data_IF_265802874270
#
_entry.id   IF_265802874270
#
_cell.length_a   1.000
_cell.length_b   1.000
_cell.length_c   1.000
_cell.angle_alpha   90.00
_cell.angle_beta   90.00
_cell.angle_gamma   90.00
#
_symmetry.space_group_name_H-M   'P 1'
#
loop_
_entity.id
_entity.type
_entity.pdbx_description
1 polymer ?
#
# COMPACT_ATOMS: atom_id res chain seq x y z
N UNK A 1 -16.59 54.44 11.91
CA UNK A 1 -17.22 52.88 11.72
C UNK A 1 -16.00 51.93 11.47
N UNK A 2 -15.29 50.73 11.62
CA UNK A 2 -14.72 50.05 11.06
C UNK A 2 -16.19 48.95 10.25
N UNK A 3 -15.71 48.89 9.14
CA UNK A 3 -16.24 47.64 8.24
C UNK A 3 -15.74 45.77 8.89
N UNK A 4 -16.40 45.39 9.05
CA UNK A 4 -16.35 43.81 9.39
C UNK A 4 -16.30 43.18 8.25
N UNK A 5 -15.42 42.51 7.94
CA UNK A 5 -15.51 41.33 6.98
C UNK A 5 -15.32 40.27 7.59
N UNK A 6 -16.82 39.78 7.28
CA UNK A 6 -16.58 38.17 7.93
C UNK A 6 -16.38 36.97 6.64
N UNK A 7 -15.77 36.37 7.54
CA UNK A 7 -15.17 35.05 7.06
C UNK A 7 -16.36 33.93 6.98
N UNK A 8 -16.38 33.55 5.72
CA UNK A 8 -17.68 32.49 5.21
C UNK A 8 -16.43 31.57 5.72
N UNK A 9 -17.24 30.37 6.34
CA UNK A 9 -16.08 29.12 6.49
C UNK A 9 -16.93 28.03 5.18
N UNK A 10 -16.33 28.42 4.16
CA UNK A 10 -16.76 26.80 3.30
C UNK A 10 -15.18 25.86 3.87
N UNK A 11 -15.52 24.80 3.57
CA UNK A 11 -14.81 23.46 4.49
C UNK A 11 -14.33 23.65 2.78
N UNK A 12 -12.89 23.38 2.63
CA UNK A 12 -11.74 23.37 1.50
C UNK A 12 -11.73 22.16 0.83
N UNK A 13 -11.79 22.20 -0.24
CA UNK A 13 -12.28 20.86 -1.20
C UNK A 13 -10.13 20.50 -0.61
N UNK A 14 -9.90 18.93 -0.72
CA UNK A 14 -8.65 18.57 -0.57
C UNK A 14 -7.70 19.00 -1.57
N UNK A 15 -7.06 20.28 -0.66
CA UNK A 15 -5.65 20.69 -1.31
C UNK A 15 -4.62 19.60 -0.98
N UNK A 16 -3.91 19.42 -2.52
CA UNK A 16 -2.86 18.34 -2.79
C UNK A 16 -1.40 19.68 -3.13
N UNK A 17 -0.54 19.36 -2.29
CA UNK A 17 0.24 20.36 -1.85
C UNK A 17 1.31 19.20 -2.31
N UNK A 18 2.55 19.66 -2.90
CA UNK A 18 3.33 19.32 -3.39
C UNK A 18 5.56 19.58 -3.48
N UNK A 19 5.57 19.40 -2.33
CA UNK A 19 7.31 19.15 -2.10
C UNK A 19 8.05 18.86 -2.87
N UNK A 20 8.78 19.61 -3.55
CA UNK A 20 9.72 19.07 -5.04
C UNK A 20 10.98 18.60 -4.29
N UNK A 21 11.44 18.91 -2.95
CA UNK A 21 12.51 18.99 -2.22
C UNK A 21 12.69 17.40 -1.79
N UNK A 22 11.23 17.12 -1.34
CA UNK A 22 11.08 16.14 -0.34
C UNK A 22 10.39 15.13 -0.67
N UNK A 23 10.22 15.07 -2.25
CA UNK A 23 9.03 14.37 -3.27
C UNK A 23 7.47 13.74 -2.35
N UNK A 24 7.22 14.63 -1.61
CA UNK A 24 5.94 14.76 -1.04
C UNK A 24 5.04 14.87 -1.35
N UNK A 25 3.70 13.95 -1.19
CA UNK A 25 2.21 14.45 -1.80
C UNK A 25 1.49 14.49 -0.46
N UNK A 26 0.72 15.30 -0.22
CA UNK A 26 -0.22 15.68 1.01
C UNK A 26 -1.67 15.58 0.50
N UNK A 27 -2.13 14.82 1.27
CA UNK A 27 -4.02 15.47 1.15
C UNK A 27 -4.65 14.80 2.41
N UNK A 28 -4.87 16.18 2.73
CA UNK A 28 -5.83 16.29 3.87
C UNK A 28 -7.46 15.24 3.38
N UNK A 29 -7.92 14.53 4.77
CA UNK A 29 -9.07 14.10 4.46
C UNK A 29 -10.12 14.60 4.37
N UNK A 30 -10.94 14.87 3.30
CA UNK A 30 -12.07 15.80 3.49
C UNK A 30 -13.59 14.97 3.99
N UNK A 31 -14.20 15.04 4.70
CA UNK A 31 -15.27 14.24 5.33
C UNK A 31 -16.21 14.41 4.31
N UNK A 32 -15.80 13.68 3.18
CA UNK A 32 -16.93 12.68 2.30
C UNK A 32 -16.83 11.43 1.88
N UNK A 33 -18.32 10.48 1.84
CA UNK A 33 -18.09 9.41 1.33
C UNK A 33 -17.53 9.56 0.06
N UNK A 34 -16.11 8.40 -0.11
CA UNK A 34 -16.02 8.28 -1.50
C UNK A 34 -16.75 7.18 -1.88
N UNK A 35 -17.30 7.13 -2.73
CA UNK A 35 -17.36 5.79 -3.79
C UNK A 35 -15.72 5.42 -4.30
N UNK A 36 -15.21 4.21 -4.12
CA UNK A 36 -13.96 3.88 -4.34
C UNK A 36 -13.81 3.89 -5.79
N UNK A 37 -13.13 5.22 -6.34
CA UNK A 37 -12.85 4.98 -7.59
C UNK A 37 -10.80 5.47 -7.59
N UNK A 38 -10.30 4.29 -8.16
CA UNK A 38 -9.10 4.32 -8.22
C UNK A 38 -8.45 5.49 -8.57
N UNK A 39 -7.66 6.22 -8.23
CA UNK A 39 -7.03 7.42 -8.65
C UNK A 39 -6.32 7.25 -10.01
N UNK A 40 -6.63 7.94 -10.92
CA UNK A 40 -6.52 8.34 -12.71
C UNK A 40 -4.66 8.16 -12.51
N UNK A 41 -4.41 6.99 -13.28
CA UNK A 41 -2.80 6.67 -14.00
C UNK A 41 -2.38 8.18 -14.85
N UNK A 42 -1.46 8.72 -14.21
CA UNK A 42 -1.29 10.07 -15.13
C UNK A 42 -0.56 9.60 -16.49
N UNK A 43 -1.35 9.71 -17.34
CA UNK A 43 -0.87 9.56 -18.54
C UNK A 43 -1.55 11.35 -19.64
N UNK A 44 -0.22 11.85 -19.85
CA UNK A 44 -0.19 12.99 -20.57
C UNK A 44 -1.38 13.05 -21.55
N UNK A 45 -1.62 14.33 -22.12
CA UNK A 45 -2.69 14.71 -23.03
C UNK A 45 -3.58 16.04 -23.35
N UNK A 46 -2.87 16.56 -23.93
CA UNK A 46 -3.58 18.25 -24.30
C UNK A 46 -5.05 18.10 -24.41
N UNK A 47 -5.64 19.20 -24.32
CA UNK A 47 -6.51 20.12 -24.69
C UNK A 47 -7.82 19.30 -25.74
N UNK A 48 -8.44 19.24 -25.79
CA UNK A 48 -9.91 19.01 -25.74
C UNK A 48 -11.37 19.42 -25.39
N UNK A 49 -12.19 20.63 -26.31
CA UNK A 49 -13.16 21.13 -26.02
C UNK A 49 -14.71 20.44 -25.18
N UNK A 50 -15.17 20.23 -24.76
CA UNK A 50 -16.97 20.33 -24.93
C UNK A 50 -17.60 19.47 -24.73
N UNK A 51 -18.77 18.99 -24.66
CA UNK A 51 -20.26 19.15 -24.50
C UNK A 51 -21.24 18.54 -23.01
N UNK A 52 -22.28 19.41 -22.61
CA UNK A 52 -23.19 18.89 -21.70
C UNK A 52 -24.24 17.68 -22.68
N UNK A 53 -25.03 16.82 -21.49
CA UNK A 53 -25.58 16.54 -21.99
C UNK A 53 -27.01 16.90 -20.40
N UNK A 54 -27.97 17.14 -20.45
CA UNK A 54 -29.13 17.46 -19.33
C UNK A 54 -29.65 15.87 -19.09
N UNK A 55 -30.44 15.42 -18.42
CA UNK A 55 -31.89 14.79 -17.71
C UNK A 55 -32.26 14.62 -16.32
N UNK A 56 -32.52 15.73 -16.15
CA UNK A 56 -34.90 14.87 -15.57
C UNK A 56 -34.55 13.30 -14.89
N UNK A 57 -34.61 13.72 -13.19
CA UNK A 57 -36.01 13.16 -12.54
C UNK A 57 -36.07 11.70 -12.69
N UNK A 58 -36.10 11.26 -11.55
CA UNK A 58 -37.09 10.54 -10.70
C UNK A 58 -36.72 10.28 -9.06
N UNK A 59 -37.85 10.13 -8.14
CA UNK A 59 -37.60 9.70 -7.02
C UNK A 59 -37.68 7.93 -6.59
N UNK A 60 -36.96 7.65 -5.67
CA UNK A 60 -37.50 6.72 -5.17
C UNK A 60 -36.55 6.34 -4.02
N UNK A 61 -37.82 6.42 -2.20
CA UNK A 61 -37.39 5.80 -0.84
C UNK A 61 -37.61 5.06 -0.94
N UNK A 62 -36.19 4.43 -0.39
CA UNK A 62 -36.11 2.94 0.76
C UNK A 62 -35.10 3.62 1.98
N UNK A 63 -35.34 2.82 2.92
CA UNK A 63 -34.91 2.85 4.40
C UNK A 63 -33.66 2.95 5.04
N UNK A 64 -33.55 4.12 5.61
CA UNK A 64 -32.52 3.45 7.29
C UNK A 64 -31.12 2.58 7.05
N UNK A 65 -30.17 3.23 5.84
CA UNK A 65 -28.91 2.78 5.96
C UNK A 65 -28.30 3.46 7.07
N UNK A 66 -27.95 2.95 8.48
CA UNK A 66 -27.36 3.72 9.90
C UNK A 66 -25.76 3.85 9.22
N UNK A 67 -25.99 5.48 9.56
CA UNK A 67 -24.57 6.01 8.77
C UNK A 67 -23.73 6.05 9.93
N UNK A 68 -22.42 5.21 9.70
CA UNK A 68 -21.26 5.60 10.24
C UNK A 68 -20.52 6.65 9.92
N UNK A 69 -20.83 7.93 10.49
CA UNK A 69 -20.72 8.88 10.75
C UNK A 69 -19.21 9.10 11.88
N UNK A 70 -17.87 9.29 11.19
CA UNK A 70 -17.12 9.86 11.71
C UNK A 70 -17.13 10.94 12.36
N UNK A 71 -17.17 11.22 13.89
CA UNK A 71 -17.55 12.47 14.42
C UNK A 71 -16.17 13.39 14.68
N UNK A 72 -15.71 13.71 13.71
CA UNK A 72 -14.35 14.57 13.65
C UNK A 72 -14.79 15.50 15.29
N UNK A 73 -14.31 14.91 16.45
CA UNK A 73 -14.37 15.88 17.74
C UNK A 73 -12.88 16.40 17.74
N UNK A 74 -13.35 17.90 17.88
CA UNK A 74 -12.07 18.87 17.99
C UNK A 74 -11.45 18.88 16.66
N UNK A 75 -10.60 20.23 16.85
CA UNK A 75 -9.68 20.80 15.77
C UNK A 75 -8.60 20.45 14.84
N UNK A 76 -8.96 18.87 15.10
CA UNK A 76 -7.60 18.07 14.31
C UNK A 76 -7.79 17.80 13.13
N UNK A 77 -6.47 18.37 12.29
CA UNK A 77 -6.83 17.73 11.34
C UNK A 77 -5.91 16.25 10.31
N UNK A 78 -6.24 15.17 10.10
CA UNK A 78 -5.55 14.52 9.45
C UNK A 78 -5.16 14.50 8.07
N UNK A 79 -4.00 14.38 8.22
CA UNK A 79 -3.32 14.38 6.81
C UNK A 79 -2.74 12.92 6.57
N UNK A 80 -3.11 12.45 5.08
CA UNK A 80 -2.47 11.29 4.73
C UNK A 80 -1.52 11.56 3.47
N UNK A 81 -0.52 11.12 4.14
CA UNK A 81 0.89 11.41 3.22
C UNK A 81 1.41 10.25 2.72
N UNK A 82 1.77 10.38 1.02
CA UNK A 82 1.79 9.91 0.33
C UNK A 82 2.90 9.84 -0.15
N UNK A 83 4.08 8.39 -0.08
CA UNK A 83 5.61 8.73 -0.86
C UNK A 83 6.14 7.54 -1.78
N UNK A 84 6.39 8.60 -2.30
CA UNK A 84 6.94 8.13 -3.97
C UNK A 84 7.54 6.45 -3.92
N UNK A 85 8.59 6.80 -3.45
CA UNK A 85 9.22 5.77 -2.94
C UNK A 85 9.79 5.25 -1.99
N UNK A 86 10.63 4.19 -1.96
CA UNK A 86 11.22 3.55 -0.69
C UNK A 86 12.55 4.16 0.18
N UNK A 87 13.25 5.75 -0.80
CA UNK A 87 14.31 6.46 -0.38
C UNK A 87 13.43 7.63 -0.01
N UNK A 88 12.12 8.39 -0.23
CA UNK A 88 11.50 8.68 0.44
C UNK A 88 10.64 8.37 2.06
N UNK A 89 10.74 7.34 1.89
CA UNK A 89 10.06 6.68 3.09
C UNK A 89 11.44 6.45 4.53
N UNK A 90 12.50 6.02 3.53
CA UNK A 90 13.59 6.09 4.50
C UNK A 90 13.85 7.38 4.94
N UNK A 91 13.69 8.14 4.42
CA UNK A 91 14.39 9.79 4.12
C UNK A 91 13.49 10.30 6.15
N UNK A 92 12.16 9.97 5.56
CA UNK A 92 11.11 10.18 6.63
C UNK A 92 10.85 9.81 7.66
N UNK A 93 11.14 7.63 7.64
CA UNK A 93 11.48 7.53 8.66
C UNK A 93 11.92 7.93 9.94
N UNK A 94 13.16 8.71 9.65
CA UNK A 94 14.39 9.40 10.80
C UNK A 94 12.75 10.62 11.25
N UNK A 95 12.65 11.07 12.53
CA UNK A 95 12.49 11.88 12.87
C UNK A 95 12.59 13.28 12.92
N UNK A 96 14.13 13.06 12.70
CA UNK A 96 15.04 14.67 12.68
C UNK A 96 14.76 14.80 11.16
N UNK A 97 14.26 14.39 10.41
CA UNK A 97 14.35 14.70 8.93
C UNK A 97 12.53 15.32 8.79
N UNK A 98 11.56 15.62 10.20
CA UNK A 98 10.66 15.85 10.22
C UNK A 98 10.92 17.30 10.48
N UNK A 99 9.83 18.45 9.79
CA UNK A 99 9.85 19.69 10.55
C UNK A 99 9.04 19.62 11.99
N UNK A 100 9.60 20.81 12.83
CA UNK A 100 9.00 20.74 14.39
C UNK A 100 7.41 21.30 14.38
N UNK A 101 7.15 22.32 13.29
CA UNK A 101 5.74 22.39 12.92
C UNK A 101 5.54 22.49 11.77
N UNK A 102 3.88 22.57 11.05
CA UNK A 102 3.65 22.34 9.56
C UNK A 102 2.43 23.57 9.52
N UNK A 103 2.77 24.57 9.16
CA UNK A 103 1.49 25.43 9.14
C UNK A 103 1.78 26.28 10.65
N UNK A 104 2.67 26.13 11.28
CA UNK A 104 2.94 26.65 13.06
C UNK A 104 2.37 25.33 14.03
N UNK A 105 1.42 24.50 13.47
CA UNK A 105 0.95 23.88 14.77
C UNK A 105 1.96 22.74 14.50
N UNK A 106 1.93 22.30 15.85
CA UNK A 106 2.20 20.81 16.09
C UNK A 106 1.52 19.69 15.72
N UNK A 107 2.23 18.44 15.07
CA UNK A 107 1.89 17.24 14.70
C UNK A 107 2.09 16.14 15.47
N UNK A 108 1.28 14.75 15.46
CA UNK A 108 1.46 13.61 16.43
C UNK A 108 1.56 12.39 15.55
N UNK A 109 2.18 11.83 15.74
CA UNK A 109 2.10 10.34 14.82
C UNK A 109 1.15 9.41 15.42
N UNK A 110 -0.15 8.76 15.35
CA UNK A 110 -0.60 8.34 16.12
C UNK A 110 0.02 6.32 15.46
N UNK A 111 0.31 6.09 14.91
CA UNK A 111 1.16 4.87 14.65
C UNK A 111 2.50 5.39 13.72
N UNK A 112 3.92 4.42 14.09
CA UNK A 112 4.64 4.39 13.20
C UNK A 112 4.42 3.43 12.09
N UNK A 113 4.45 3.95 10.51
CA UNK A 113 3.90 3.28 9.31
C UNK A 113 4.83 1.89 9.45
N UNK A 114 3.96 1.12 8.77
CA UNK A 114 4.41 -0.29 8.32
C UNK A 114 5.51 -0.25 7.36
N UNK A 115 6.56 -0.90 7.13
CA UNK A 115 7.76 -0.48 6.79
C UNK A 115 7.19 -1.38 5.32
N UNK A 116 7.44 -0.66 4.19
CA UNK A 116 7.65 -0.82 2.71
C UNK A 116 8.19 -2.00 2.56
N UNK A 117 7.67 -2.78 1.56
CA UNK A 117 8.29 -4.30 0.98
C UNK A 117 9.53 -4.20 0.73
N UNK A 118 9.90 -3.18 -0.37
CA UNK A 118 10.93 -2.58 -1.04
C UNK A 118 12.20 -2.01 -0.10
N UNK A 119 11.80 -2.17 1.61
CA UNK A 119 12.77 -1.74 2.48
C UNK A 119 13.16 -3.28 3.34
N UNK A 120 12.51 -4.42 2.55
CA UNK A 120 12.41 -5.49 3.56
C UNK A 120 13.38 -6.62 2.72
N UNK A 121 13.72 -7.71 3.53
CA UNK A 121 14.83 -8.99 3.07
C UNK A 121 13.93 -10.10 3.89
N UNK A 122 14.01 -11.71 2.98
CA UNK A 122 14.01 -12.64 3.99
C UNK A 122 15.71 -13.18 4.09
N UNK A 123 15.39 -13.66 5.49
CA UNK A 123 16.35 -14.88 5.92
C UNK A 123 15.87 -15.85 5.67
N UNK A 124 15.98 -17.10 4.99
CA UNK A 124 15.97 -18.38 4.78
C UNK A 124 16.41 -19.76 5.80
N UNK A 125 16.07 -20.68 5.90
CA UNK A 125 16.71 -21.96 6.84
C UNK A 125 16.92 -21.63 8.29
N UNK A 126 15.92 -20.33 8.71
CA UNK A 126 16.09 -20.40 10.24
C UNK A 126 15.70 -21.30 10.73
N UNK A 127 15.77 -22.19 11.51
CA UNK A 127 15.09 -23.31 12.31
C UNK A 127 14.29 -22.14 13.57
N UNK A 128 12.88 -23.61 13.50
CA UNK A 128 11.80 -23.09 13.78
C UNK A 128 12.23 -23.00 15.65
N UNK A 129 12.97 -23.51 16.18
CA UNK A 129 13.28 -24.06 17.29
C UNK A 129 14.06 -23.47 18.20
N UNK A 130 14.63 -22.13 16.73
CA UNK A 130 15.88 -21.28 17.92
C UNK A 130 14.71 -20.11 18.86
N UNK A 131 15.92 -20.15 19.50
CA UNK A 131 15.34 -18.85 20.98
C UNK A 131 15.18 -17.64 20.08
N UNK A 132 14.20 -17.07 19.74
CA UNK A 132 13.65 -16.35 18.35
C UNK A 132 13.95 -14.87 18.57
N UNK A 133 14.31 -15.06 20.14
CA UNK A 133 14.37 -13.57 21.05
C UNK A 133 15.70 -13.12 20.95
N UNK A 134 16.84 -13.90 21.14
CA UNK A 134 17.82 -13.89 21.14
C UNK A 134 18.92 -13.81 19.62
N UNK A 135 18.26 -14.37 18.58
CA UNK A 135 18.45 -14.46 17.50
C UNK A 135 18.14 -12.86 16.64
N UNK A 136 17.17 -12.27 16.97
CA UNK A 136 16.54 -11.03 16.67
C UNK A 136 17.36 -10.10 17.22
N UNK A 137 17.91 -9.82 18.82
CA UNK A 137 18.89 -9.11 19.13
C UNK A 137 19.94 -9.20 18.56
N UNK A 138 20.94 -10.42 18.41
CA UNK A 138 21.70 -10.52 17.60
C UNK A 138 21.70 -9.81 16.01
N UNK A 139 20.66 -9.94 15.23
CA UNK A 139 20.61 -9.67 13.58
C UNK A 139 20.67 -8.16 14.20
N UNK A 140 19.86 -7.41 15.34
CA UNK A 140 19.69 -6.20 15.34
C UNK A 140 21.20 -5.57 15.79
N UNK A 141 22.38 -6.25 16.63
CA UNK A 141 23.61 -5.91 16.70
C UNK A 141 24.18 -5.73 15.66
N UNK A 142 24.56 -6.78 15.06
CA UNK A 142 25.13 -6.91 13.29
C UNK A 142 24.96 -5.82 12.68
N UNK A 143 23.62 -5.79 12.79
CA UNK A 143 22.81 -5.04 11.40
C UNK A 143 21.98 -3.64 11.84
N UNK A 144 22.53 -3.19 11.93
CA UNK A 144 21.99 -1.65 13.09
C UNK A 144 20.89 -1.02 12.20
N UNK A 145 20.76 -0.81 10.97
CA UNK A 145 19.22 -1.16 10.84
C UNK A 145 18.26 -1.68 10.27
N UNK A 146 18.29 -2.80 10.72
CA UNK A 146 17.19 -3.65 11.43
C UNK A 146 16.36 -2.86 12.43
N UNK A 147 15.50 -2.64 11.66
CA UNK A 147 14.21 -2.17 12.43
C UNK A 147 13.51 -3.12 13.35
N UNK A 148 12.94 -4.39 12.65
CA UNK A 148 12.05 -5.13 13.02
C UNK A 148 12.45 -6.59 12.30
N UNK A 149 12.13 -7.49 13.04
CA UNK A 149 12.97 -9.07 13.26
C UNK A 149 11.44 -9.67 13.06
N UNK A 150 11.07 -10.35 12.03
CA UNK A 150 9.31 -10.55 12.09
C UNK A 150 9.57 -12.49 11.38
N UNK A 151 9.10 -13.23 12.53
CA UNK A 151 9.21 -14.71 11.93
C UNK A 151 7.96 -14.43 11.10
N UNK A 152 8.08 -15.48 10.34
CA UNK A 152 6.92 -15.60 9.15
C UNK A 152 6.06 -16.94 9.40
N UNK A 153 4.31 -16.36 9.18
CA UNK A 153 3.85 -17.71 9.40
C UNK A 153 3.47 -18.17 8.03
N UNK A 154 2.96 -19.17 8.12
CA UNK A 154 2.36 -20.18 7.09
C UNK A 154 0.19 -20.00 7.00
N UNK A 155 -0.50 -19.87 6.11
CA UNK A 155 -1.56 -19.86 6.33
C UNK A 155 -2.61 -20.49 7.52
N UNK A 156 -1.51 -21.65 8.21
CA UNK A 156 -2.41 -21.55 9.30
C UNK A 156 -2.02 -20.91 10.48
N UNK A 157 -0.99 -20.38 10.74
CA UNK A 157 -0.66 -19.51 11.94
C UNK A 157 0.86 -19.92 12.38
N UNK A 158 1.26 -21.09 11.79
CA UNK A 158 2.46 -22.21 12.25
C UNK A 158 3.67 -21.21 11.46
N UNK A 159 4.58 -21.09 12.21
CA UNK A 159 5.92 -20.69 11.76
C UNK A 159 6.73 -21.32 10.75
N UNK A 160 7.36 -20.67 9.74
CA UNK A 160 7.94 -21.50 9.03
C UNK A 160 9.41 -20.92 9.00
N UNK A 161 10.65 -21.72 8.33
CA UNK A 161 11.90 -21.05 8.55
C UNK A 161 12.10 -20.13 7.49
N UNK A 162 11.55 -19.28 7.45
CA UNK A 162 11.81 -17.49 6.66
C UNK A 162 11.78 -16.92 8.25
N UNK A 163 12.07 -15.73 8.29
CA UNK A 163 12.51 -14.57 8.50
C UNK A 163 12.34 -13.41 7.99
N UNK A 164 11.70 -12.13 8.11
CA UNK A 164 11.65 -11.66 7.22
C UNK A 164 12.34 -10.46 8.12
N UNK A 165 13.24 -9.32 7.29
CA UNK A 165 13.95 -8.17 8.05
C UNK A 165 13.42 -6.96 7.50
N UNK A 166 12.95 -5.77 8.17
CA UNK A 166 12.22 -4.70 8.12
C UNK A 166 13.25 -3.94 8.52
N UNK A 167 13.89 -2.73 7.18
CA UNK A 167 15.45 -2.21 7.45
C UNK A 167 14.83 -0.79 7.16
N UNK A 168 15.56 0.23 7.82
CA UNK A 168 15.45 1.75 8.03
C UNK A 168 16.06 2.38 6.36
N UNK A 169 17.35 1.69 5.80
CA UNK A 169 18.09 1.89 5.26
C UNK A 169 17.68 1.39 3.36
N UNK A 170 17.93 2.07 2.48
CA UNK A 170 18.27 1.57 1.52
C UNK A 170 19.39 0.66 0.42
N UNK A 171 20.20 1.55 1.60
CA UNK A 171 21.55 1.00 1.01
C UNK A 171 21.79 -0.57 1.74
N UNK A 172 21.70 -0.24 3.22
CA UNK A 172 21.94 -1.63 4.05
C UNK A 172 20.87 -2.71 3.32
N UNK A 173 20.26 -2.25 3.09
CA UNK A 173 19.09 -3.61 2.00
C UNK A 173 20.13 -4.12 0.61
N UNK A 174 20.69 -3.29 0.01
CA UNK A 174 21.08 -3.48 -1.05
C UNK A 174 22.71 -4.12 -0.95
N UNK A 175 23.42 -4.01 0.07
CA UNK A 175 24.76 -4.82 0.90
C UNK A 175 24.19 -5.96 1.17
N UNK A 176 23.30 -5.88 1.63
CA UNK A 176 22.44 -7.54 1.84
C UNK A 176 22.29 -8.94 1.00
N UNK A 177 21.40 -7.37 0.21
CA UNK A 177 21.47 -9.00 -1.04
C UNK A 177 22.21 -9.03 -2.19
N UNK A 178 23.38 -7.71 -1.74
CA UNK A 178 24.60 -8.49 -2.87
C UNK A 178 25.22 -9.33 -1.98
N UNK A 179 25.81 -9.35 -0.95
CA UNK A 179 26.12 -10.14 0.00
C UNK A 179 25.51 -12.10 -0.02
N UNK A 180 23.93 -11.89 -0.63
CA UNK A 180 23.47 -13.08 -0.41
C UNK A 180 23.27 -13.94 0.86
N UNK A 181 24.18 -13.89 2.44
CA UNK A 181 24.43 -14.26 2.90
C UNK A 181 24.60 -13.69 4.42
N UNK A 182 23.97 -13.85 5.54
CA UNK A 182 24.32 -13.63 6.62
C UNK A 182 24.88 -14.10 7.56
N UNK A 183 25.76 -14.17 8.36
CA UNK A 183 26.50 -15.13 9.38
C UNK A 183 25.34 -14.48 10.71
N UNK A 184 25.57 -15.41 11.58
CA UNK A 184 24.25 -14.92 13.05
C UNK A 184 25.06 -15.74 13.58
N UNK A 185 25.88 -16.06 14.73
CA UNK A 185 26.20 -16.99 15.94
C UNK A 185 27.11 -18.08 14.98
N UNK A 186 28.12 -17.72 14.20
CA UNK A 186 28.78 -18.28 12.84
C UNK A 186 27.98 -19.35 11.96
N UNK A 187 26.56 -19.01 12.20
CA UNK A 187 25.76 -19.91 11.32
C UNK A 187 25.58 -19.07 9.94
N UNK A 188 25.91 -19.70 8.63
CA UNK A 188 25.57 -18.92 7.71
C UNK A 188 24.14 -18.70 7.24
N UNK A 189 22.93 -17.60 7.07
CA UNK A 189 22.28 -18.39 6.14
C UNK A 189 21.71 -17.22 4.99
N UNK A 190 20.64 -18.01 4.10
CA UNK A 190 20.73 -17.50 2.78
C UNK A 190 19.49 -15.70 3.00
N UNK A 191 20.34 -14.85 2.02
CA UNK A 191 19.29 -13.88 2.11
C UNK A 191 18.76 -13.30 0.95
N UNK A 192 17.44 -12.89 0.23
CA UNK A 192 16.92 -12.90 -0.15
C UNK A 192 15.96 -12.23 -0.64
N UNK A 193 15.60 -11.33 -1.58
CA UNK A 193 14.70 -9.85 -2.11
C UNK A 193 13.34 -10.62 -0.94
N UNK A 194 12.98 -9.72 -0.14
CA UNK A 194 10.98 -9.73 0.00
C UNK A 194 10.34 -9.34 -1.18
N UNK A 195 9.56 -10.49 -1.83
CA UNK A 195 8.63 -9.86 -2.61
C UNK A 195 7.19 -10.04 -1.91
N UNK A 196 6.58 -9.15 -1.76
CA UNK A 196 5.39 -9.13 -1.31
C UNK A 196 4.25 -9.84 -1.88
N UNK A 197 3.22 -10.80 -1.57
CA UNK A 197 2.67 -11.54 -2.34
C UNK A 197 1.78 -10.54 -2.85
N UNK A 198 1.79 -10.40 -4.45
CA UNK A 198 1.27 -9.49 -5.22
C UNK A 198 -0.41 -9.98 -5.18
N UNK A 199 -1.21 -9.15 -4.27
CA UNK A 199 -2.90 -9.91 -3.82
C UNK A 199 -3.74 -9.06 -4.94
N UNK A 200 -2.86 -8.44 -6.39
CA UNK A 200 -3.81 -8.20 -6.95
C UNK A 200 -4.64 -8.37 -7.66
N UNK A 201 -6.06 -8.33 -7.22
CA UNK A 201 -7.15 -8.39 -7.85
C UNK A 201 -7.42 -7.95 -9.44
N UNK A 202 -6.74 -9.31 -10.29
CA UNK A 202 -6.86 -9.24 -11.39
C UNK A 202 -7.78 -10.17 -12.09
N UNK A 203 -9.05 -9.34 -12.73
CA UNK A 203 -9.83 -10.01 -13.39
C UNK A 203 -9.41 -11.03 -14.05
N UNK A 204 -9.70 -12.14 -14.48
CA UNK A 204 -9.45 -13.36 -15.43
C UNK A 204 -9.77 -13.28 -16.59
N UNK A 205 -10.95 -12.59 -17.12
CA UNK A 205 -11.30 -12.28 -18.30
C UNK A 205 -10.21 -11.06 -18.98
N UNK A 206 -10.83 -9.90 -18.70
CA UNK A 206 -9.47 -9.20 -18.92
C UNK A 206 -8.39 -8.35 -18.98
N UNK A 207 -7.77 -9.22 -17.81
CA UNK A 207 -6.28 -8.83 -16.83
C UNK A 207 -6.11 -7.60 -16.42
N UNK A 208 -7.51 -7.13 -16.25
CA UNK A 208 -7.64 -5.64 -15.65
C UNK A 208 -7.36 -5.73 -14.30
N UNK A 209 -6.99 -4.54 -13.37
CA UNK A 209 -6.71 -4.58 -12.08
C UNK A 209 -8.48 -3.74 -11.46
N UNK A 210 -8.64 -4.40 -10.26
CA UNK A 210 -9.74 -3.75 -9.05
C UNK A 210 -11.29 -4.25 -9.26
N UNK A 211 -10.94 -5.60 -10.18
CA UNK A 211 -12.44 -5.94 -10.19
C UNK A 211 -12.45 -7.39 -10.47
N UNK A 212 -13.49 -8.21 -10.45
CA UNK A 212 -14.09 -9.57 -10.19
C UNK A 212 -14.50 -9.74 -11.86
N UNK A 213 -14.51 -11.18 -12.19
CA UNK A 213 -14.89 -11.81 -13.34
C UNK A 213 -16.25 -11.06 -13.80
N UNK A 214 -17.45 -11.05 -13.13
CA UNK A 214 -18.96 -11.09 -12.86
C UNK A 214 -19.16 -9.29 -13.45
N UNK A 215 -18.08 -8.36 -12.84
CA UNK A 215 -18.50 -6.63 -12.66
C UNK A 215 -17.42 -6.40 -14.42
N UNK A 216 -16.77 -7.32 -14.69
CA UNK A 216 -16.49 -7.11 -16.06
C UNK A 216 -17.16 -6.65 -17.50
N UNK A 217 -16.83 -5.46 -17.98
CA UNK A 217 -17.60 -4.68 -18.83
C UNK A 217 -16.96 -5.27 -20.26
N UNK A 218 -15.45 -5.11 -20.40
CA UNK A 218 -14.71 -6.09 -21.37
C UNK A 218 -15.82 -6.89 -21.76
N UNK A 219 -15.74 -7.21 -23.24
CA UNK A 219 -16.64 -8.03 -24.43
C UNK A 219 -16.02 -9.03 -24.51
N UNK A 220 -14.50 -8.88 -24.83
CA UNK A 220 -13.50 -9.71 -25.44
C UNK A 220 -12.83 -10.09 -24.03
N UNK A 221 -12.17 -11.52 -24.06
CA UNK A 221 -10.89 -12.26 -23.11
C UNK A 221 -9.71 -11.36 -23.55
N UNK A 222 -8.77 -10.83 -22.34
CA UNK A 222 -7.23 -10.77 -23.02
C UNK A 222 -6.17 -12.01 -22.77
N UNK A 223 -5.70 -12.04 -23.73
CA UNK A 223 -4.36 -13.26 -23.88
C UNK A 223 -3.65 -12.74 -22.68
N UNK A 224 -3.11 -13.86 -21.59
CA UNK A 224 -2.29 -13.39 -20.28
C UNK A 224 -1.04 -13.27 -20.59
N UNK A 225 -0.60 -13.81 -21.76
CA UNK A 225 0.50 -13.72 -22.27
C UNK A 225 0.70 -12.80 -23.30
N UNK A 226 0.32 -12.48 -24.79
CA UNK A 226 0.40 -11.02 -25.10
C UNK A 226 -0.39 -9.96 -24.80
N UNK A 227 -1.38 -9.92 -24.11
CA UNK A 227 -1.96 -9.26 -23.47
C UNK A 227 -3.70 -8.53 -24.66
N UNK A 228 -3.45 -8.71 -25.63
CA UNK A 228 -4.46 -8.85 -26.42
C UNK A 228 -5.56 -8.66 -26.60
N UNK A 229 -6.86 -8.47 -26.66
CA UNK A 229 -8.24 -9.03 -26.61
C UNK A 229 -8.73 -10.07 -27.82
N UNK A 230 -9.11 -10.66 -27.62
CA UNK A 230 -9.45 -11.91 -28.86
C UNK A 230 -10.93 -12.13 -28.14
N UNK A 231 -11.81 -12.39 -29.22
CA UNK A 231 -13.52 -13.10 -28.92
C UNK A 231 -13.05 -14.41 -29.01
N UNK A 232 -12.64 -15.37 -28.79
CA UNK A 232 -12.01 -16.59 -28.38
C UNK A 232 -11.26 -16.98 -28.41
N UNK A 233 -10.49 -17.09 -27.21
CA UNK A 233 -9.47 -17.06 -26.56
C UNK A 233 -9.24 -18.63 -26.31
N UNK A 234 -9.82 -19.58 -26.34
CA UNK A 234 -9.73 -20.60 -26.70
C UNK A 234 -9.00 -21.53 -27.98
N UNK A 235 -9.40 -20.80 -28.85
CA UNK A 235 -8.48 -21.14 -30.29
C UNK A 235 -7.60 -20.50 -30.59
N UNK A 236 -6.70 -19.27 -29.53
CA UNK A 236 -5.77 -18.65 -29.86
C UNK A 236 -4.64 -19.50 -29.19
N UNK A 237 -3.68 -19.33 -29.99
CA UNK A 237 -2.09 -20.18 -30.36
C UNK A 237 -1.24 -18.97 -30.04
N UNK A 238 -1.07 -18.29 -28.89
CA UNK A 238 0.12 -17.47 -28.52
C UNK A 238 1.36 -18.01 -28.76
N UNK A 239 1.95 -17.40 -29.35
CA UNK A 239 3.85 -17.69 -29.54
C UNK A 239 4.52 -16.43 -29.16
N UNK A 240 3.89 -15.32 -28.72
CA UNK A 240 4.29 -13.90 -28.78
C UNK A 240 4.83 -13.86 -27.17
N UNK A 241 5.96 -13.08 -27.44
CA UNK A 241 6.84 -13.24 -25.25
C UNK A 241 5.91 -12.88 -25.08
N UNK A 242 5.99 -12.57 -23.25
CA UNK A 242 5.07 -12.06 -21.89
C UNK A 242 5.40 -10.57 -22.28
N UNK A 243 4.01 -10.06 -22.39
CA UNK A 243 3.91 -8.73 -22.21
C UNK A 243 3.08 -8.24 -21.06
N UNK A 244 3.25 -7.49 -20.23
CA UNK A 244 2.66 -7.04 -19.18
C UNK A 244 1.50 -6.00 -19.65
N UNK A 245 -0.18 -6.08 -19.64
CA UNK A 245 -0.74 -5.43 -19.77
C UNK A 245 -0.82 -3.69 -19.17
N UNK A 246 -0.30 -3.64 -18.26
CA UNK A 246 -0.36 -2.54 -17.27
C UNK A 246 1.16 -1.97 -17.40
N UNK A 247 2.38 -2.30 -17.50
CA UNK A 247 3.54 -1.48 -17.58
C UNK A 247 4.23 -1.98 -19.17
N UNK A 248 3.53 -2.84 -19.96
CA UNK A 248 4.15 -3.44 -21.79
C UNK A 248 5.77 -3.92 -21.39
N UNK A 249 5.65 -4.12 -19.87
CA UNK A 249 7.25 -4.75 -19.80
C UNK A 249 7.31 -6.44 -20.07
N UNK A 250 8.56 -6.94 -20.05
CA UNK A 250 8.46 -8.61 -20.11
C UNK A 250 8.19 -9.18 -19.31
N UNK A 251 7.13 -9.32 -19.13
CA UNK A 251 6.41 -10.15 -17.73
C UNK A 251 5.11 -10.56 -18.02
N UNK A 252 4.36 -11.64 -17.25
CA UNK A 252 3.18 -11.56 -17.50
C UNK A 252 2.43 -10.02 -16.26
N UNK A 253 0.89 -10.20 -16.73
CA UNK A 253 0.34 -8.93 -15.70
C UNK A 253 0.10 -9.51 -14.45
N UNK A 254 0.45 -10.35 -13.36
CA UNK A 254 0.37 -10.96 -12.64
C UNK A 254 2.00 -11.19 -11.95
N UNK A 255 2.84 -10.97 -12.91
CA UNK A 255 4.18 -10.99 -12.41
C UNK A 255 4.55 -10.17 -11.12
N UNK A 256 4.30 -10.82 -9.93
CA UNK A 256 5.54 -9.92 -8.89
C UNK A 256 6.47 -9.03 -9.51
N UNK A 257 7.06 -8.96 -10.27
CA UNK A 257 7.96 -8.26 -11.11
C UNK A 257 7.35 -6.64 -11.47
N UNK A 258 6.17 -7.03 -11.83
CA UNK A 258 5.13 -5.77 -12.26
C UNK A 258 5.38 -4.73 -11.43
N UNK A 259 5.84 -3.26 -11.75
CA UNK A 259 5.48 -2.27 -10.76
C UNK A 259 4.44 -1.67 -10.35
N UNK A 260 3.17 -1.75 -11.89
CA UNK A 260 2.12 -1.31 -11.20
C UNK A 260 1.19 -2.34 -9.91
N UNK A 261 1.81 -3.72 -10.30
CA UNK A 261 1.35 -4.72 -9.09
C UNK A 261 1.95 -4.21 -7.69
N UNK A 262 3.03 -3.84 -7.81
CA UNK A 262 4.39 -3.53 -6.84
C UNK A 262 3.27 -2.17 -5.78
N UNK A 263 2.81 -1.20 -6.84
CA UNK A 263 2.04 0.62 -6.07
C UNK A 263 0.98 0.80 -5.90
N UNK A 264 0.23 -0.58 -6.11
CA UNK A 264 -1.15 -0.56 -5.73
C UNK A 264 -1.17 -1.14 -4.42
N UNK A 265 -0.02 -1.56 -3.80
CA UNK A 265 -0.23 -2.48 -2.56
C UNK A 265 0.55 -1.48 -1.85
N UNK A 266 0.34 0.07 -1.33
CA UNK A 266 0.37 0.29 0.09
C UNK A 266 -0.48 0.23 0.59
N UNK A 267 -0.54 -0.83 1.92
CA UNK A 267 -1.32 -0.71 3.10
C UNK A 267 -3.00 -1.40 2.71
N UNK A 268 -3.09 -2.54 4.03
CA UNK A 268 -4.04 -2.68 4.77
C UNK A 268 -4.97 -3.84 4.68
N UNK A 269 -4.57 -4.70 5.34
CA UNK A 269 -5.42 -5.87 5.28
C UNK A 269 -5.71 -6.71 6.39
N UNK A 270 -5.06 -6.23 7.79
CA UNK A 270 -4.64 -6.79 8.94
C UNK A 270 -5.38 -5.86 10.16
N UNK A 271 -5.52 -4.44 10.22
CA UNK A 271 -5.74 -4.17 11.75
C UNK A 271 -7.16 -3.80 12.57
N UNK A 272 -8.12 -4.80 11.84
CA UNK A 272 -9.57 -5.06 11.67
C UNK A 272 -9.83 -6.13 12.52
N UNK A 273 -9.12 -7.26 12.93
CA UNK A 273 -9.49 -8.29 13.23
C UNK A 273 -8.94 -8.80 14.80
N UNK A 274 -7.47 -7.92 15.03
CA UNK A 274 -6.70 -8.05 15.88
C UNK A 274 -7.41 -7.25 17.08
N UNK A 275 -8.04 -5.96 17.18
CA UNK A 275 -8.97 -5.60 17.72
C UNK A 275 -10.73 -5.78 18.20
N UNK A 276 -11.03 -7.08 17.80
CA UNK A 276 -12.46 -8.26 18.39
C UNK A 276 -11.94 -8.99 18.90
N UNK A 277 -10.38 -9.70 18.95
CA UNK A 277 -9.87 -10.74 20.07
C UNK A 277 -9.93 -10.10 21.36
N UNK A 278 -9.57 -8.71 21.93
CA UNK A 278 -9.31 -8.48 22.77
C UNK A 278 -10.17 -7.91 23.40
N UNK A 279 -11.44 -7.64 23.14
CA UNK A 279 -12.79 -7.54 23.62
C UNK A 279 -13.55 -9.04 24.59
N UNK A 280 -13.23 -10.18 24.31
CA UNK A 280 -13.84 -11.08 24.52
C UNK A 280 -13.32 -12.00 25.87
N UNK A 281 -12.36 -11.17 26.88
CA UNK A 281 -11.65 -12.10 28.15
C UNK A 281 -12.23 -10.44 28.93
N UNK A 282 -13.28 -10.60 29.45
CA UNK A 282 -13.99 -9.92 30.53
C UNK A 282 -15.45 -10.25 30.76
N UNK A 283 -15.34 -11.15 30.91
CA UNK A 283 -17.16 -11.17 31.70
C UNK A 283 -17.63 -13.31 32.57
N UNK A 284 -16.94 -13.00 33.62
CA UNK A 284 -16.90 -14.11 34.24
C UNK A 284 -15.69 -13.66 35.90
N UNK A 285 -16.63 -12.66 36.57
CA UNK A 285 -16.75 -12.57 37.92
C UNK A 285 -18.24 -11.77 38.50
N UNK A 286 -19.32 -12.30 38.55
CA UNK A 286 -19.69 -11.87 40.02
C UNK A 286 -21.36 -12.83 39.75
#
# INVERSE_FOLDING_TARGET
>A
QPSQIGYNHQCPYPVKHYDPQTNVHFVSKGNHRHRRVPPPLISNLTSINSRTPSKRGSPSSDPDEEDFQVKCNNNDIDFLLYLKNSKSFALLYDKLNWPLTIAGKEFTFPSWPSIPPQLSVIIKNVNINIEFEEFSNEVKALVHDVINVVRMNNKFGNDIHLVKLELSSTSTRQDLLNAKKLIVNYISYDVIEFLSPATVLICSKCSGIGHFRTQCTEQHETCKTCAQAFSDLKNHRCTADPVCKHCSGNHLSNSAKCPVTIVLFPYNRKTERDTLSSKMVNTSAR
#
